data_IF_298561350293
#
_entry.id   IF_298561350293
#
_cell.length_a   1.000
_cell.length_b   1.000
_cell.length_c   1.000
_cell.angle_alpha   90.00
_cell.angle_beta   90.00
_cell.angle_gamma   90.00
#
_symmetry.space_group_name_H-M   'P 1'
#
loop_
_entity.id
_entity.type
_entity.pdbx_description
1 polymer ?
#
# COMPACT_ATOMS: atom_id res chain seq x y z
N UNK A 1 0.70 32.72 -17.35
CA UNK A 1 1.57 31.46 -17.28
C UNK A 1 1.28 31.17 -15.22
N UNK A 2 0.95 29.77 -15.18
CA UNK A 2 0.57 29.45 -14.09
C UNK A 2 1.70 28.49 -13.21
N UNK A 3 1.95 28.99 -12.35
CA UNK A 3 3.47 27.73 -12.06
C UNK A 3 2.04 27.25 -10.79
N UNK A 4 2.14 25.80 -10.66
CA UNK A 4 1.27 25.44 -9.80
C UNK A 4 3.07 24.83 -8.67
N UNK A 5 3.24 25.18 -8.16
CA UNK A 5 4.32 24.53 -6.88
C UNK A 5 3.51 22.80 -6.60
N UNK A 6 3.70 21.72 -6.62
CA UNK A 6 3.24 21.04 -5.66
C UNK A 6 4.68 20.41 -4.84
N UNK A 7 4.57 20.75 -3.41
CA UNK A 7 5.10 20.33 -2.52
C UNK A 7 4.72 19.05 -1.79
N UNK A 8 5.75 17.98 -1.96
CA UNK A 8 5.79 16.54 -1.79
C UNK A 8 6.04 16.92 -0.19
N UNK A 9 4.84 16.99 0.72
CA UNK A 9 5.82 16.92 2.15
C UNK A 9 6.15 15.04 2.44
N UNK A 10 7.58 14.94 2.70
CA UNK A 10 7.99 13.55 2.98
C UNK A 10 7.63 13.45 4.63
N UNK A 11 6.33 12.33 4.94
CA UNK A 11 6.56 11.41 5.89
C UNK A 11 7.48 10.56 6.07
N UNK A 12 7.87 10.40 7.09
CA UNK A 12 8.74 9.62 7.40
C UNK A 12 8.34 8.32 7.90
N UNK A 13 9.15 6.80 7.47
CA UNK A 13 8.10 6.10 8.43
C UNK A 13 8.88 5.97 9.88
N UNK A 14 8.01 5.34 10.71
CA UNK A 14 8.29 5.54 12.07
C UNK A 14 8.65 3.99 12.23
N UNK A 15 9.93 3.89 12.45
CA UNK A 15 10.58 2.25 13.04
C UNK A 15 9.67 1.85 14.00
N UNK A 16 8.78 0.68 13.75
CA UNK A 16 8.62 -0.17 15.25
C UNK A 16 9.50 -1.17 15.52
N UNK A 17 10.02 -0.97 16.99
CA UNK A 17 11.17 -1.57 17.05
C UNK A 17 10.65 -3.27 17.46
N UNK A 18 11.63 -3.99 17.10
CA UNK A 18 11.59 -5.23 17.20
C UNK A 18 11.73 -6.10 18.55
N UNK A 19 11.13 -6.18 19.48
CA UNK A 19 11.32 -6.53 21.22
C UNK A 19 11.21 -8.14 20.96
N UNK A 20 12.13 -9.21 21.19
CA UNK A 20 12.18 -10.97 20.89
C UNK A 20 12.27 -10.97 22.84
N UNK A 21 11.28 -11.56 23.48
CA UNK A 21 12.37 -12.19 24.87
C UNK A 21 12.77 -13.29 24.56
N UNK A 22 14.11 -13.65 24.76
CA UNK A 22 14.48 -14.86 25.39
C UNK A 22 14.22 -15.48 26.74
N UNK A 23 13.40 -17.00 26.31
CA UNK A 23 12.94 -17.72 27.53
C UNK A 23 14.03 -18.41 27.49
N UNK A 24 14.52 -18.33 28.59
CA UNK A 24 15.75 -19.92 29.28
C UNK A 24 14.72 -20.36 30.62
N UNK A 25 14.59 -21.86 29.80
CA UNK A 25 14.09 -22.94 31.10
C UNK A 25 15.09 -23.65 30.31
N UNK A 26 15.55 -24.38 31.43
CA UNK A 26 16.43 -25.76 31.34
C UNK A 26 16.56 -26.40 33.02
N UNK A 27 15.82 -27.25 33.26
CA UNK A 27 15.80 -28.77 34.10
C UNK A 27 16.49 -28.89 35.23
N UNK A 28 15.98 -29.57 36.27
CA UNK A 28 16.39 -30.24 37.50
C UNK A 28 17.09 -31.93 37.69
N UNK A 29 17.86 -31.70 38.30
CA UNK A 29 18.43 -33.15 39.39
C UNK A 29 18.47 -33.03 40.91
N UNK A 30 17.43 -33.39 41.54
CA UNK A 30 17.00 -34.80 42.08
C UNK A 30 18.09 -34.78 43.68
N UNK A 31 17.45 -35.30 44.43
CA UNK A 31 18.04 -36.40 45.51
C UNK A 31 17.06 -36.66 46.57
N UNK A 32 16.64 -37.94 46.81
CA UNK A 32 15.61 -38.77 47.89
C UNK A 32 16.42 -38.67 49.32
N UNK A 33 15.44 -39.13 50.01
CA UNK A 33 15.27 -39.35 51.09
C UNK A 33 14.45 -39.47 52.05
N UNK A 34 13.61 -40.92 52.44
CA UNK A 34 12.25 -41.57 52.80
C UNK A 34 11.88 -40.81 54.27
N UNK A 35 11.21 -40.90 55.26
CA UNK A 35 10.73 -41.23 56.37
C UNK A 35 8.80 -41.60 56.11
N UNK A 36 8.61 -42.35 56.40
CA UNK A 36 7.78 -42.89 56.65
C UNK A 36 6.55 -42.35 57.98
N UNK A 37 5.19 -41.37 57.39
CA UNK A 37 3.80 -42.03 58.96
C UNK A 37 2.67 -40.98 57.82
N UNK A 38 1.49 -42.58 58.21
CA UNK A 38 0.48 -42.72 58.05
C UNK A 38 -1.00 -41.59 58.13
N UNK A 39 -1.36 -41.31 57.19
CA UNK A 39 -2.78 -40.43 57.20
C UNK A 39 -3.42 -40.69 56.45
N UNK A 40 -4.72 -40.74 56.14
CA UNK A 40 -5.90 -41.49 56.30
C UNK A 40 -6.26 -40.39 54.69
N UNK A 41 -6.99 -40.98 53.35
CA UNK A 41 -7.05 -40.44 51.94
C UNK A 41 -7.97 -38.94 52.06
N UNK A 42 -6.83 -38.13 51.42
CA UNK A 42 -7.95 -36.56 51.04
C UNK A 42 -7.47 -37.08 49.61
N UNK A 43 -8.71 -37.22 49.13
CA UNK A 43 -9.26 -36.66 48.04
C UNK A 43 -8.12 -35.69 47.07
N UNK A 44 -6.92 -35.59 46.79
CA UNK A 44 -6.36 -34.46 46.27
C UNK A 44 -6.96 -34.32 44.91
N UNK A 45 -8.35 -33.51 44.10
CA UNK A 45 -8.58 -33.23 43.06
C UNK A 45 -7.20 -32.36 42.78
N UNK A 46 -6.58 -33.08 41.88
CA UNK A 46 -5.21 -32.05 41.09
C UNK A 46 -6.43 -31.41 40.28
N UNK A 47 -6.40 -29.99 40.77
CA UNK A 47 -6.70 -28.96 40.20
C UNK A 47 -6.12 -28.96 38.78
N UNK A 48 -6.42 -29.01 38.08
CA UNK A 48 -5.59 -28.77 36.68
C UNK A 48 -5.36 -27.22 36.81
N UNK A 49 -4.63 -26.32 37.17
CA UNK A 49 -4.99 -24.59 37.06
C UNK A 49 -4.45 -24.69 35.43
N UNK A 50 -5.14 -24.37 34.84
CA UNK A 50 -5.65 -23.40 34.23
C UNK A 50 -4.25 -22.65 33.93
N UNK A 51 -3.47 -22.97 32.14
CA UNK A 51 -2.41 -22.15 31.59
C UNK A 51 -3.67 -21.95 30.28
N UNK A 52 -4.82 -20.88 30.89
CA UNK A 52 -5.70 -20.85 29.77
C UNK A 52 -6.05 -19.32 29.38
N UNK A 53 -5.10 -18.45 30.39
CA UNK A 53 -5.47 -17.32 30.14
C UNK A 53 -4.47 -16.79 28.94
N UNK A 54 -2.41 -16.91 29.02
CA UNK A 54 -1.99 -16.53 28.46
C UNK A 54 -2.26 -16.71 26.74
N UNK A 55 -2.82 -17.43 26.09
CA UNK A 55 -2.81 -17.89 24.33
C UNK A 55 -4.07 -16.92 24.02
N UNK A 56 -5.29 -17.29 25.02
CA UNK A 56 -6.19 -16.40 24.17
C UNK A 56 -6.05 -15.02 24.53
N UNK A 57 -5.36 -14.56 25.58
CA UNK A 57 -4.77 -12.80 25.57
C UNK A 57 -3.79 -12.26 24.33
N UNK A 58 -3.09 -13.71 23.98
CA UNK A 58 -2.15 -13.00 23.16
C UNK A 58 -2.69 -13.33 21.68
N UNK A 59 -4.01 -14.00 21.66
CA UNK A 59 -4.48 -13.81 20.60
C UNK A 59 -5.82 -12.87 20.14
N UNK A 60 -5.92 -12.23 21.08
CA UNK A 60 -6.54 -11.07 21.21
C UNK A 60 -5.99 -9.37 21.30
N UNK A 61 -4.36 -9.39 21.97
CA UNK A 61 -3.77 -8.84 21.38
C UNK A 61 -3.55 -8.83 19.66
N UNK A 62 -3.27 -9.66 19.04
CA UNK A 62 -2.38 -9.81 18.09
C UNK A 62 -3.85 -9.68 17.24
N UNK A 63 -4.97 -9.78 17.58
CA UNK A 63 -6.06 -9.45 16.68
C UNK A 63 -6.27 -7.99 16.70
N UNK A 64 -5.86 -7.15 18.14
CA UNK A 64 -6.10 -5.45 17.87
C UNK A 64 -5.10 -5.03 16.79
N UNK A 65 -4.28 -5.83 17.05
CA UNK A 65 -3.04 -5.04 16.26
C UNK A 65 -3.24 -5.34 14.46
N UNK A 66 -3.80 -6.08 13.92
CA UNK A 66 -4.02 -6.67 12.66
C UNK A 66 -5.00 -5.65 12.57
N UNK A 67 -6.52 -5.47 13.45
CA UNK A 67 -7.83 -4.62 13.17
C UNK A 67 -6.89 -3.37 13.23
N UNK A 68 -6.25 -2.75 13.76
CA UNK A 68 -5.43 -1.50 13.50
C UNK A 68 -4.84 -1.22 12.41
N UNK A 69 -3.57 -2.17 12.54
CA UNK A 69 -3.25 -1.98 10.43
C UNK A 69 -4.36 -2.53 9.69
N UNK A 70 -5.21 -3.36 9.50
CA UNK A 70 -6.28 -2.92 8.42
C UNK A 70 -6.84 -1.64 8.38
N UNK A 71 -7.50 -0.95 9.38
CA UNK A 71 -7.65 0.12 9.22
C UNK A 71 -6.59 1.34 8.81
N UNK A 72 -5.48 1.17 8.49
CA UNK A 72 -4.83 1.62 7.70
C UNK A 72 -4.78 1.28 6.16
N UNK A 73 -4.52 0.16 6.17
CA UNK A 73 -4.28 -0.82 4.60
C UNK A 73 -6.25 0.02 4.03
N UNK A 74 -6.66 -0.43 4.79
CA UNK A 74 -8.10 0.05 4.02
C UNK A 74 -8.08 1.31 3.56
N UNK A 75 -7.89 2.18 4.49
CA UNK A 75 -7.85 3.61 3.84
C UNK A 75 -6.51 3.68 3.12
N UNK A 76 -5.65 3.69 3.17
CA UNK A 76 -4.41 4.02 1.68
C UNK A 76 -4.79 3.35 0.21
N UNK A 77 -5.60 1.85 0.56
CA UNK A 77 -6.39 1.42 -0.96
C UNK A 77 -7.45 2.22 -1.38
N UNK A 78 -8.59 2.94 -0.56
CA UNK A 78 -9.41 3.99 -1.24
C UNK A 78 -8.18 5.00 -1.64
N UNK A 79 -7.55 5.89 -0.92
CA UNK A 79 -6.66 6.66 -1.70
C UNK A 79 -5.48 6.42 -2.58
N UNK A 80 -5.55 5.42 -2.68
CA UNK A 80 -5.21 5.07 -3.95
C UNK A 80 -5.96 4.21 -5.26
N UNK A 81 -7.35 4.18 -4.99
CA UNK A 81 -8.64 3.66 -6.26
C UNK A 81 -8.81 5.70 -6.30
N UNK A 82 -8.85 6.63 -5.74
CA UNK A 82 -8.89 8.10 -6.37
C UNK A 82 -7.65 8.20 -6.84
N UNK A 83 -6.65 8.37 -6.55
CA UNK A 83 -5.59 8.67 -7.03
C UNK A 83 -5.16 8.21 -8.13
N UNK A 84 -5.47 6.87 -8.89
CA UNK A 84 -5.66 6.49 -9.93
C UNK A 84 -6.89 6.56 -11.05
N UNK A 85 -7.92 7.33 -10.09
CA UNK A 85 -8.94 7.83 -11.11
C UNK A 85 -8.67 8.77 -11.42
N UNK A 86 -7.93 10.07 -10.59
CA UNK A 86 -7.31 11.65 -11.11
C UNK A 86 -6.55 11.23 -12.10
N UNK A 87 -5.08 10.48 -11.38
CA UNK A 87 -3.96 10.08 -13.00
C UNK A 87 -4.57 9.24 -14.40
N UNK A 88 -5.38 8.76 -14.20
CA UNK A 88 -6.11 8.38 -15.73
C UNK A 88 -6.84 9.70 -16.61
N UNK A 89 -7.65 10.93 -15.63
CA UNK A 89 -8.12 11.70 -16.04
C UNK A 89 -7.11 12.79 -16.71
N UNK A 90 -5.94 12.84 -15.75
CA UNK A 90 -4.74 13.95 -16.30
C UNK A 90 -4.32 13.19 -17.61
N UNK A 91 -4.00 11.78 -17.27
CA UNK A 91 -3.75 11.37 -18.93
C UNK A 91 -4.62 11.33 -20.05
N UNK A 92 -5.68 11.22 -19.77
CA UNK A 92 -6.30 11.80 -20.96
C UNK A 92 -6.74 12.96 -21.19
N UNK A 93 -6.37 14.30 -20.65
CA UNK A 93 -5.90 15.66 -20.95
C UNK A 93 -4.77 15.70 -21.18
N UNK A 94 -3.59 14.83 -21.34
CA UNK A 94 -2.47 15.13 -21.71
C UNK A 94 -2.91 14.36 -23.24
N UNK A 95 -3.02 13.15 -23.27
CA UNK A 95 -3.73 12.64 -24.79
C UNK A 95 -4.15 13.50 -25.73
N UNK A 96 -5.66 14.31 -24.77
CA UNK A 96 -6.15 14.81 -25.49
C UNK A 96 -5.65 16.21 -26.61
N UNK A 97 -4.89 16.95 -25.26
CA UNK A 97 -3.76 17.92 -26.24
C UNK A 97 -2.73 17.65 -27.01
N UNK A 98 -2.26 16.65 -26.89
CA UNK A 98 -1.40 15.64 -27.81
C UNK A 98 -2.19 15.42 -29.45
N UNK A 99 -3.15 14.78 -28.98
CA UNK A 99 -4.22 14.57 -30.82
C UNK A 99 -4.39 16.22 -31.11
N UNK A 100 -4.95 16.79 -30.41
CA UNK A 100 -5.48 18.50 -30.70
C UNK A 100 -4.05 19.21 -31.64
N UNK A 101 -3.13 18.97 -31.05
CA UNK A 101 -1.49 19.59 -31.76
C UNK A 101 -1.35 19.04 -32.93
N UNK A 102 -1.60 17.58 -32.79
CA UNK A 102 -1.10 16.62 -33.98
C UNK A 102 -1.83 16.91 -35.50
N UNK A 103 -3.23 17.08 -34.94
CA UNK A 103 -4.30 17.70 -35.61
C UNK A 103 -3.95 18.97 -36.30
N UNK A 104 -3.52 19.96 -35.66
CA UNK A 104 -3.42 21.41 -35.86
C UNK A 104 -2.10 21.22 -36.77
N UNK A 105 -1.06 20.34 -36.64
CA UNK A 105 0.12 20.17 -37.93
C UNK A 105 -0.13 19.59 -39.18
N UNK A 106 -1.35 18.52 -39.30
CA UNK A 106 -1.83 18.18 -39.86
C UNK A 106 -2.32 19.21 -41.21
N UNK A 107 -3.01 19.76 -40.31
CA UNK A 107 -3.95 21.15 -41.15
C UNK A 107 -2.89 22.29 -41.50
N UNK A 108 -2.01 22.53 -41.20
CA UNK A 108 -0.69 23.49 -41.14
C UNK A 108 -0.29 22.74 -42.73
N UNK A 109 0.04 21.50 -42.89
CA UNK A 109 0.51 20.66 -43.68
C UNK A 109 -0.10 20.94 -44.97
N UNK A 110 -1.37 20.74 -45.00
CA UNK A 110 -2.68 20.65 -46.07
C UNK A 110 -2.44 21.90 -46.67
N UNK A 111 -2.58 23.29 -46.16
CA UNK A 111 -2.80 24.55 -46.08
C UNK A 111 -1.45 25.23 -47.07
N UNK A 112 -0.27 24.26 -46.69
CA UNK A 112 0.84 25.08 -47.73
C UNK A 112 1.01 24.61 -49.18
N UNK A 113 -0.45 23.45 -49.49
CA UNK A 113 -0.11 23.11 -51.39
C UNK A 113 -0.87 24.12 -52.02
N UNK A 114 -1.13 25.75 -51.11
CA UNK A 114 -2.14 26.38 -52.10
C UNK A 114 -1.50 28.24 -51.60
N UNK A 115 -0.51 27.72 -51.23
CA UNK A 115 -0.08 29.70 -50.52
C UNK A 115 1.13 30.29 -52.06
N UNK A 116 1.07 31.24 -51.70
CA UNK A 116 2.39 32.40 -51.88
C UNK A 116 3.39 31.97 -51.12
N UNK A 117 4.54 32.44 -51.50
CA UNK A 117 6.00 32.62 -50.72
C UNK A 117 6.20 32.78 -49.34
N UNK A 118 5.24 34.45 -49.06
CA UNK A 118 4.93 34.72 -47.88
C UNK A 118 4.14 34.25 -46.89
N UNK A 119 3.15 33.31 -47.15
CA UNK A 119 2.45 32.46 -46.61
C UNK A 119 2.72 31.36 -46.05
N UNK A 120 4.05 31.04 -46.90
CA UNK A 120 4.93 29.21 -46.74
C UNK A 120 5.65 30.06 -45.40
N UNK A 121 6.65 31.08 -45.07
CA UNK A 121 7.22 31.77 -44.05
C UNK A 121 5.96 31.82 -42.75
N UNK A 122 4.62 32.38 -43.09
CA UNK A 122 4.45 32.02 -41.81
C UNK A 122 3.68 30.73 -41.23
N UNK A 123 3.81 30.22 -42.16
CA UNK A 123 2.88 28.65 -41.86
C UNK A 123 4.51 27.68 -41.39
N UNK A 124 5.25 27.80 -41.40
CA UNK A 124 6.77 27.48 -41.23
C UNK A 124 7.09 28.21 -39.87
N UNK A 125 6.76 28.98 -39.46
CA UNK A 125 7.33 29.98 -38.23
C UNK A 125 6.00 28.74 -37.06
N UNK A 126 4.51 29.00 -37.66
CA UNK A 126 3.60 28.38 -36.96
C UNK A 126 4.05 26.81 -36.98
N UNK A 127 4.25 26.04 -37.96
CA UNK A 127 4.74 24.69 -37.43
C UNK A 127 5.56 24.51 -36.82
N UNK A 128 6.99 24.59 -36.90
CA UNK A 128 8.12 25.21 -35.35
C UNK A 128 7.06 25.54 -34.48
N UNK A 129 6.37 26.12 -34.30
CA UNK A 129 5.53 26.67 -32.84
C UNK A 129 4.87 25.24 -32.57
N UNK A 130 3.75 24.46 -33.35
CA UNK A 130 3.06 23.71 -32.59
C UNK A 130 4.03 21.86 -32.66
N UNK A 131 4.95 22.02 -33.39
CA UNK A 131 5.87 20.79 -33.21
C UNK A 131 6.86 21.17 -31.95
N UNK A 132 7.00 22.14 -31.58
CA UNK A 132 7.67 22.67 -29.96
C UNK A 132 6.76 21.96 -29.13
N UNK A 133 5.43 22.51 -28.96
CA UNK A 133 4.37 22.10 -28.14
C UNK A 133 3.93 20.75 -28.38
N UNK A 134 3.95 19.78 -29.30
CA UNK A 134 3.60 18.51 -29.49
C UNK A 134 5.26 17.88 -29.15
N UNK A 135 5.93 17.96 -28.49
CA UNK A 135 7.01 17.33 -28.39
C UNK A 135 6.99 17.59 -26.88
N UNK A 136 7.28 18.75 -26.20
CA UNK A 136 6.97 19.42 -25.00
C UNK A 136 5.57 18.45 -24.32
N UNK A 137 4.41 18.67 -24.93
CA UNK A 137 3.39 17.43 -24.40
C UNK A 137 3.64 16.12 -24.46
N UNK A 138 4.43 15.66 -25.29
CA UNK A 138 4.62 13.94 -24.99
C UNK A 138 5.89 13.77 -24.15
N UNK A 139 6.66 14.80 -23.77
CA UNK A 139 7.66 14.49 -22.50
C UNK A 139 6.64 14.62 -21.12
N UNK A 140 6.15 15.88 -21.36
CA UNK A 140 5.08 15.87 -20.17
C UNK A 140 4.35 14.12 -19.63
N UNK A 141 4.04 14.13 -20.88
CA UNK A 141 2.73 12.66 -21.18
C UNK A 141 3.94 11.52 -20.20
N UNK A 142 5.44 11.52 -21.02
CA UNK A 142 6.36 10.03 -20.41
C UNK A 142 6.95 10.32 -19.43
N UNK A 143 7.06 11.37 -18.70
CA UNK A 143 7.56 11.65 -17.32
C UNK A 143 6.56 10.99 -16.06
N UNK A 144 5.14 11.82 -17.11
CA UNK A 144 3.83 11.24 -15.86
C UNK A 144 3.59 9.92 -15.48
N UNK A 145 3.83 9.48 -16.78
CA UNK A 145 3.45 7.60 -16.63
C UNK A 145 4.77 6.87 -16.05
N UNK A 146 5.98 7.59 -16.06
CA UNK A 146 6.95 7.00 -14.64
C UNK A 146 6.42 6.94 -13.13
N UNK A 147 5.79 8.01 -13.28
CA UNK A 147 5.37 8.21 -11.92
C UNK A 147 3.89 7.46 -11.57
N UNK A 148 3.26 8.00 -12.65
CA UNK A 148 2.12 7.03 -12.27
C UNK A 148 2.34 4.82 -11.76
N UNK A 149 3.25 4.69 -13.02
CA UNK A 149 3.75 2.97 -12.48
C UNK A 149 4.26 3.15 -11.14
N UNK A 150 5.49 4.32 -10.67
CA UNK A 150 5.56 3.68 -9.10
C UNK A 150 4.46 3.86 -8.29
N UNK A 151 3.35 4.78 -8.45
CA UNK A 151 2.23 4.63 -7.33
C UNK A 151 1.27 3.81 -8.09
N UNK A 152 1.04 3.17 -9.27
CA UNK A 152 0.43 1.75 -9.35
C UNK A 152 1.15 0.57 -8.33
N UNK A 153 2.23 0.29 -8.00
CA UNK A 153 3.52 -0.99 -7.64
C UNK A 153 3.14 -0.67 -6.33
N UNK A 154 3.10 0.83 -5.79
CA UNK A 154 2.61 0.77 -4.12
C UNK A 154 1.45 0.36 -3.87
N UNK A 155 0.55 0.92 -4.41
CA UNK A 155 -1.01 0.71 -4.40
C UNK A 155 -1.44 -1.03 -4.57
N UNK A 156 -0.44 -1.39 -5.43
CA UNK A 156 -0.94 -3.08 -5.84
C UNK A 156 -0.03 -3.79 -4.04
N UNK A 157 1.11 -3.06 -3.69
CA UNK A 157 1.13 -3.70 -2.24
C UNK A 157 0.12 -3.05 -1.58
N UNK A 158 -0.90 -2.33 -1.03
CA UNK A 158 -1.14 -2.11 -0.05
C UNK A 158 -2.10 -3.02 -0.35
N UNK A 159 -3.05 -3.08 -1.36
CA UNK A 159 -4.07 -3.86 -1.38
C UNK A 159 -4.05 -5.50 -1.34
N UNK A 160 -2.59 -5.59 -1.54
CA UNK A 160 -2.51 -7.21 -1.07
C UNK A 160 -2.19 -7.32 0.17
N UNK A 161 -1.18 -6.61 1.03
CA UNK A 161 -1.22 -6.13 2.61
C UNK A 161 -2.33 -6.16 3.08
N UNK A 162 -3.83 -5.24 2.37
CA UNK A 162 -4.78 -5.51 2.92
C UNK A 162 -5.92 -6.40 2.83
N UNK A 163 -5.49 -6.98 1.92
CA UNK A 163 -6.27 -8.85 1.73
C UNK A 163 -5.56 -9.82 2.49
N UNK A 164 -3.98 -9.61 3.12
CA UNK A 164 -3.50 -10.64 3.90
C UNK A 164 -3.41 -10.50 5.02
N UNK A 165 -3.71 -8.73 5.61
CA UNK A 165 -4.31 -8.77 6.96
C UNK A 165 -5.96 -9.09 7.01
N UNK A 166 -6.53 -8.68 5.96
CA UNK A 166 -8.23 -9.25 6.47
C UNK A 166 -8.30 -10.94 6.64
N UNK A 167 -7.92 -11.83 5.87
CA UNK A 167 -7.26 -12.89 5.97
C UNK A 167 -7.04 -13.85 7.43
N UNK A 168 -5.63 -12.75 8.14
CA UNK A 168 -5.05 -13.29 9.20
C UNK A 168 -6.30 -12.75 10.38
N UNK A 169 -7.01 -11.39 10.43
CA UNK A 169 -7.89 -11.47 11.37
C UNK A 169 -9.02 -12.47 11.07
N UNK A 170 -9.65 -12.49 9.88
CA UNK A 170 -10.31 -14.22 9.94
C UNK A 170 -10.33 -15.09 10.53
N UNK A 171 -8.72 -15.57 10.39
CA UNK A 171 -8.28 -16.80 11.22
C UNK A 171 -8.15 -16.46 12.54
N UNK A 172 -7.69 -15.30 12.98
CA UNK A 172 -7.79 -15.29 14.69
C UNK A 172 -8.70 -14.89 15.43
N UNK A 173 -9.69 -14.45 14.50
CA UNK A 173 -11.24 -14.65 15.27
C UNK A 173 -11.49 -15.79 15.24
N UNK A 174 -11.55 -17.07 14.04
CA UNK A 174 -12.16 -18.31 14.07
C UNK A 174 -11.01 -19.24 15.11
N UNK A 175 -9.92 -19.10 15.24
CA UNK A 175 -9.17 -19.33 17.03
C UNK A 175 -9.86 -18.98 17.68
N UNK A 176 -10.11 -17.57 17.95
CA UNK A 176 -10.91 -16.87 19.31
C UNK A 176 -12.39 -17.93 19.71
N UNK A 177 -12.82 -18.39 18.45
CA UNK A 177 -14.29 -18.72 19.14
C UNK A 177 -14.36 -20.53 19.58
N UNK A 178 -12.88 -20.81 19.10
CA UNK A 178 -12.64 -22.65 19.44
C UNK A 178 -12.66 -22.45 21.16
N UNK A 179 -13.75 -23.22 21.57
CA UNK A 179 -13.94 -23.35 23.27
C UNK A 179 -12.72 -24.00 23.90
N UNK A 180 -11.61 -24.53 22.96
CA UNK A 180 -10.52 -25.22 23.46
C UNK A 180 -9.36 -24.19 23.76
N UNK A 181 -9.58 -23.05 23.01
CA UNK A 181 -8.51 -21.48 23.37
C UNK A 181 -8.47 -21.23 24.49
N UNK A 182 -7.64 -21.63 25.29
CA UNK A 182 -7.30 -21.71 26.79
C UNK A 182 -6.06 -20.94 26.43
#
# INVERSE_FOLDING_TARGET
MAQVFYSYQKSLPTQMMSSSPQSAYDSATESTKITDTSTTPTVTEVIETTTCTPKKAKLLYTLSLLEREQKFFKQAVQECNETENKNKEHLSDLEEKITNISQKIKDLFQTIKDLSVGGIIELEIELSVYSAQLKKATEERDDFLKVSDTDKKRCNRYRSTNERNDYAIQQVKKELEDPRIC
#
